data_IF_941037891219
#
_entry.id   IF_941037891219
#
_cell.length_a   1.000
_cell.length_b   1.000
_cell.length_c   1.000
_cell.angle_alpha   90.00
_cell.angle_beta   90.00
_cell.angle_gamma   90.00
#
_symmetry.space_group_name_H-M   'P 1'
#
loop_
_entity.id
_entity.type
_entity.pdbx_description
1 polymer ?
#
# COMPACT_ATOMS: atom_id res chain seq x y z
N UNK A 1 24.55 25.19 -1.06
CA UNK A 1 23.51 25.21 0.34
C UNK A 1 23.09 23.73 -0.41
N UNK A 2 22.99 22.80 1.00
CA UNK A 2 23.19 21.90 0.59
C UNK A 2 22.32 21.21 2.45
N UNK A 3 22.31 20.36 2.47
CA UNK A 3 21.90 19.07 3.76
C UNK A 3 20.13 19.04 4.11
N UNK A 4 19.13 18.56 3.41
CA UNK A 4 17.86 18.30 4.05
C UNK A 4 17.77 16.77 4.00
N UNK A 5 18.44 16.10 4.50
CA UNK A 5 18.42 14.54 4.26
C UNK A 5 18.74 13.52 5.33
N UNK A 6 18.23 14.18 6.35
CA UNK A 6 18.90 13.08 7.78
C UNK A 6 17.82 12.78 8.73
N UNK A 7 16.70 13.49 8.98
CA UNK A 7 15.22 13.95 9.93
C UNK A 7 14.72 12.76 9.66
N UNK A 8 14.73 11.40 8.89
CA UNK A 8 13.52 10.31 8.74
C UNK A 8 14.54 8.96 9.82
N UNK A 9 15.48 9.69 10.58
CA UNK A 9 16.24 8.59 11.20
C UNK A 9 16.68 8.38 12.88
N UNK A 10 15.24 9.53 12.81
CA UNK A 10 15.14 10.17 14.76
C UNK A 10 13.59 9.81 14.46
N UNK A 11 12.86 9.31 13.93
CA UNK A 11 11.39 8.72 14.32
C UNK A 11 11.24 7.52 15.18
N UNK A 12 11.25 7.38 16.33
CA UNK A 12 10.40 6.56 17.14
C UNK A 12 9.82 5.16 16.47
N UNK A 13 10.57 4.60 15.88
CA UNK A 13 9.27 3.21 15.38
C UNK A 13 9.10 3.01 16.51
N UNK A 14 7.68 2.21 16.91
CA UNK A 14 7.10 1.14 17.43
C UNK A 14 6.64 0.32 17.52
N UNK A 15 6.76 -0.20 16.12
CA UNK A 15 6.14 -1.40 15.24
C UNK A 15 6.20 -1.27 13.74
N UNK A 16 6.50 -2.33 13.76
CA UNK A 16 6.10 -2.68 11.94
C UNK A 16 5.20 -3.31 11.58
N UNK A 17 3.76 -2.20 10.81
CA UNK A 17 2.65 -3.15 10.49
C UNK A 17 2.62 -3.62 9.33
N UNK A 18 2.63 -4.98 9.28
CA UNK A 18 2.16 -6.13 8.03
C UNK A 18 1.18 -6.02 7.12
N UNK A 19 0.71 -5.53 6.42
CA UNK A 19 -0.47 -5.06 5.11
C UNK A 19 -0.84 -5.58 4.53
N UNK A 20 -1.65 -6.40 4.06
CA UNK A 20 -2.39 -6.81 2.52
C UNK A 20 -3.45 -6.00 1.60
N UNK A 21 -3.68 -5.43 0.81
CA UNK A 21 -4.57 -5.64 -0.18
C UNK A 21 -5.35 -6.27 -0.42
N UNK A 22 -6.37 -7.03 -0.15
CA UNK A 22 -7.95 -7.49 -0.15
C UNK A 22 -7.96 -7.61 -1.49
N UNK A 23 -8.01 -6.45 -2.53
CA UNK A 23 -8.53 -6.69 -3.87
C UNK A 23 -7.29 -6.67 -4.90
N UNK A 24 -6.12 -6.71 -4.63
CA UNK A 24 -4.90 -6.64 -5.42
C UNK A 24 -4.31 -7.58 -5.04
N UNK A 25 -4.07 -8.39 -3.86
CA UNK A 25 -3.34 -8.81 -3.08
C UNK A 25 -2.02 -8.39 -2.63
N UNK A 26 -1.78 -6.74 -3.01
CA UNK A 26 -0.38 -6.55 -2.40
C UNK A 26 -0.36 -6.09 -1.38
N UNK A 27 1.17 -6.53 -0.78
CA UNK A 27 2.02 -6.19 -0.02
C UNK A 27 2.87 -5.28 0.47
N UNK A 28 2.56 -4.78 1.86
CA UNK A 28 3.60 -3.41 1.95
C UNK A 28 3.93 -3.74 3.72
N UNK A 29 4.88 -3.01 4.09
CA UNK A 29 5.18 -2.75 5.49
C UNK A 29 5.16 -1.64 5.41
N UNK A 30 4.48 -0.66 6.77
CA UNK A 30 4.31 0.49 7.27
C UNK A 30 4.64 0.75 8.89
N UNK A 31 5.61 1.55 9.04
CA UNK A 31 6.23 1.61 10.43
C UNK A 31 5.05 2.47 10.99
N UNK A 32 4.72 2.35 12.28
CA UNK A 32 4.04 2.42 13.08
C UNK A 32 5.03 3.26 14.16
N UNK A 33 5.05 4.50 13.94
CA UNK A 33 5.73 6.08 14.50
C UNK A 33 5.48 6.68 15.78
N UNK A 34 6.41 6.79 17.03
CA UNK A 34 5.65 7.47 18.16
C UNK A 34 4.91 8.69 18.16
N UNK A 35 3.81 9.47 18.60
CA UNK A 35 3.26 10.35 18.55
C UNK A 35 2.42 10.36 17.19
N UNK A 36 2.17 9.18 16.73
CA UNK A 36 1.29 9.70 14.97
C UNK A 36 -0.05 9.25 15.45
N UNK A 37 -0.74 9.86 15.16
CA UNK A 37 -2.13 9.36 15.38
C UNK A 37 -2.81 9.03 14.30
N UNK A 38 -4.05 7.94 14.55
CA UNK A 38 -5.00 7.23 13.94
C UNK A 38 -4.87 7.86 11.77
N UNK A 39 -4.97 9.10 11.95
CA UNK A 39 -5.32 9.37 10.57
C UNK A 39 -4.00 9.44 9.97
N UNK A 40 -2.90 10.19 10.61
CA UNK A 40 -1.48 10.14 9.90
C UNK A 40 -1.41 8.88 9.75
N UNK A 41 -1.15 8.00 10.40
CA UNK A 41 -1.04 6.50 10.25
C UNK A 41 -1.30 5.94 8.68
N UNK A 42 -2.82 6.35 8.72
CA UNK A 42 -3.49 5.67 7.88
C UNK A 42 -3.31 6.19 6.05
N UNK A 43 -2.87 7.87 6.43
CA UNK A 43 -2.20 8.24 5.52
C UNK A 43 -0.72 8.11 5.07
N UNK A 44 -0.01 7.26 6.08
CA UNK A 44 1.51 6.60 5.49
C UNK A 44 0.80 5.86 4.75
N UNK A 45 -0.47 4.80 5.34
CA UNK A 45 -0.95 3.28 4.44
C UNK A 45 -1.18 3.90 3.18
N UNK A 46 -2.11 4.92 2.94
CA UNK A 46 -2.84 5.49 1.65
C UNK A 46 -1.29 5.91 0.83
N UNK A 47 -0.30 6.38 1.57
CA UNK A 47 1.07 6.63 0.31
C UNK A 47 1.80 5.78 0.08
N UNK A 48 1.57 4.91 1.08
CA UNK A 48 2.62 3.50 0.79
C UNK A 48 2.15 2.43 -0.49
N UNK A 49 0.81 2.60 -0.14
CA UNK A 49 -0.55 1.34 -1.27
C UNK A 49 -0.34 2.31 -2.69
N UNK A 50 -0.29 3.48 -2.53
CA UNK A 50 -0.60 4.67 -3.90
C UNK A 50 -2.25 4.85 -4.13
N UNK A 51 -3.09 4.08 -2.86
CA UNK A 51 -4.68 4.39 -3.09
C UNK A 51 -5.09 5.93 -3.13
N UNK A 52 -5.91 6.03 -3.93
CA UNK A 52 -6.36 7.41 -4.38
C UNK A 52 -7.29 8.47 -3.28
N UNK A 53 -6.93 9.55 -2.88
CA UNK A 53 -7.34 10.17 -2.36
C UNK A 53 -9.15 10.60 -2.06
N UNK A 54 -9.56 11.10 -0.68
CA UNK A 54 -11.09 10.23 -0.48
C UNK A 54 -11.48 9.10 -0.75
N UNK A 55 -10.65 7.94 -0.20
CA UNK A 55 -10.95 6.58 -0.20
C UNK A 55 -10.66 6.48 1.33
N UNK A 56 -12.39 5.93 1.98
CA UNK A 56 -12.07 4.84 3.57
C UNK A 56 -11.35 3.95 3.32
N UNK A 57 -10.07 4.26 4.39
CA UNK A 57 -9.26 2.42 4.50
C UNK A 57 -9.73 2.36 5.69
N UNK A 58 -10.11 1.03 5.62
CA UNK A 58 -10.23 0.21 6.71
C UNK A 58 -9.58 -1.29 7.09
N UNK A 59 -8.67 -1.41 8.48
CA UNK A 59 -8.28 -2.17 8.79
C UNK A 59 -8.56 -3.61 9.16
N UNK A 60 -8.70 -4.75 9.00
CA UNK A 60 -9.10 -5.98 9.55
C UNK A 60 -8.04 -6.88 9.96
N UNK A 61 -7.85 -7.32 11.25
CA UNK A 61 -7.65 -8.42 11.49
C UNK A 61 -7.74 -9.72 10.82
N UNK A 62 -6.99 -10.97 10.72
CA UNK A 62 -7.70 -12.37 10.03
C UNK A 62 -8.25 -12.98 11.04
N UNK A 63 -8.17 -12.68 12.68
CA UNK A 63 -8.77 -13.11 13.74
C UNK A 63 -10.08 -12.05 14.62
N UNK A 64 -9.37 -10.46 14.24
CA UNK A 64 -9.79 -10.08 15.57
C UNK A 64 -10.91 -9.03 14.58
N UNK A 65 -12.37 -8.12 15.06
CA UNK A 65 -13.29 -6.91 13.89
C UNK A 65 -11.76 -5.90 13.68
N UNK A 66 -12.83 -5.02 13.17
CA UNK A 66 -12.29 -4.34 12.56
C UNK A 66 -11.40 -3.10 13.25
N UNK A 67 -9.78 -2.49 13.04
CA UNK A 67 -8.84 -1.94 13.67
C UNK A 67 -9.07 -0.59 13.13
N UNK A 68 -9.76 -0.13 14.34
CA UNK A 68 -10.04 2.07 14.73
C UNK A 68 -9.17 2.76 14.90
N UNK A 69 -7.57 1.74 16.06
CA UNK A 69 -7.16 3.08 16.75
C UNK A 69 -5.98 2.50 16.81
N UNK A 70 -4.52 3.08 17.47
CA UNK A 70 -3.27 2.78 17.64
C UNK A 70 -3.00 2.00 18.74
N UNK A 71 -4.17 1.88 19.50
CA UNK A 71 -4.31 0.87 21.06
C UNK A 71 -4.40 -0.63 20.57
N UNK A 72 -5.53 -0.56 19.52
CA UNK A 72 -5.93 -1.86 19.12
C UNK A 72 -5.13 -2.36 18.10
N UNK A 73 -4.61 -1.74 17.37
CA UNK A 73 -3.25 -1.90 16.19
C UNK A 73 -2.01 -2.28 17.24
N UNK A 74 -1.55 -1.64 18.29
CA UNK A 74 -0.53 -2.09 18.96
C UNK A 74 -0.89 -3.14 19.92
N UNK A 75 -1.87 -4.01 20.55
CA UNK A 75 -2.36 -5.48 21.06
C UNK A 75 -2.01 -6.71 19.83
N UNK A 76 -2.58 -6.36 18.56
CA UNK A 76 -2.03 -7.68 17.77
C UNK A 76 -0.90 -8.16 17.57
N UNK A 77 -0.88 -9.02 17.32
CA UNK A 77 0.65 -9.73 17.40
C UNK A 77 1.33 -9.16 16.06
N UNK A 78 2.98 -9.04 16.38
CA UNK A 78 3.97 -8.13 15.05
C UNK A 78 3.76 -9.26 14.16
N UNK A 79 3.75 -10.64 14.16
CA UNK A 79 3.95 -11.68 13.05
C UNK A 79 2.15 -11.67 12.13
N UNK A 80 1.23 -10.76 12.46
CA UNK A 80 0.18 -11.24 11.84
C UNK A 80 0.05 -9.94 10.44
N UNK A 81 -0.34 -10.50 9.15
CA UNK A 81 -0.54 -9.39 8.39
C UNK A 81 -1.92 -9.32 8.21
N UNK A 82 -2.22 -7.44 8.56
CA UNK A 82 -3.56 -7.19 8.20
C UNK A 82 -4.13 -6.50 7.13
N UNK A 83 -5.24 -7.06 6.56
CA UNK A 83 -5.94 -7.22 5.49
C UNK A 83 -6.83 -5.87 5.42
N UNK A 84 -6.02 -5.18 3.91
CA UNK A 84 -7.11 -3.66 4.03
C UNK A 84 -8.22 -3.57 2.98
N UNK A 85 -9.23 -3.26 3.24
CA UNK A 85 -10.45 -2.79 2.38
C UNK A 85 -10.11 -1.42 2.60
N UNK A 86 -10.59 -1.04 0.93
CA UNK A 86 -10.60 0.51 1.09
C UNK A 86 -12.03 0.56 0.31
N UNK A 87 -13.20 1.92 0.62
CA UNK A 87 -14.18 1.98 0.20
C UNK A 87 -13.91 3.18 -0.56
N UNK A 88 -14.44 3.26 -2.13
CA UNK A 88 -14.13 5.05 -2.48
C UNK A 88 -15.71 5.19 -1.52
N UNK A 89 -15.36 6.60 -0.88
CA UNK A 89 -16.48 7.34 -0.27
C UNK A 89 -17.43 7.71 -1.21
N UNK A 90 -18.62 7.38 -0.88
CA UNK A 90 -19.61 7.69 -2.03
C UNK A 90 -20.01 8.68 -2.04
N UNK A 91 -19.85 9.43 -3.23
CA UNK A 91 -19.49 11.04 -3.63
C UNK A 91 -20.69 11.30 -3.12
N UNK A 92 -21.02 12.32 -2.13
CA UNK A 92 -22.09 12.73 -1.97
C UNK A 92 -21.86 13.94 -3.08
N UNK A 93 -22.91 13.33 -3.56
CA UNK A 93 -22.83 14.67 -5.01
C UNK A 93 -23.58 16.12 -4.61
N UNK A 94 -22.70 16.85 -4.06
CA UNK A 94 -22.91 18.10 -3.95
C UNK A 94 -23.95 18.78 -5.25
N UNK A 95 -24.64 19.25 -5.42
CA UNK A 95 -25.68 19.90 -6.30
C UNK A 95 -24.98 20.75 -6.66
N UNK A 96 -24.14 20.08 -7.93
CA UNK A 96 -23.40 21.81 -8.82
C UNK A 96 -24.32 22.73 -8.78
N UNK A 97 -23.02 23.79 -8.10
CA UNK A 97 -24.10 25.09 -7.95
C UNK A 97 -23.63 25.68 -9.29
N UNK A 98 -24.89 25.85 -9.83
CA UNK A 98 -24.46 26.49 -11.02
C UNK A 98 -25.12 27.88 -11.35
N UNK A 99 -23.44 28.44 -11.25
CA UNK A 99 -23.28 30.04 -11.35
C UNK A 99 -22.62 30.51 -13.15
N UNK A 100 -23.65 30.96 -13.56
CA UNK A 100 -23.42 31.33 -15.11
C UNK A 100 -22.46 32.31 -14.98
N UNK A 101 -21.85 32.62 -16.43
CA UNK A 101 -21.04 33.48 -17.26
C UNK A 101 -21.04 35.19 -16.47
N UNK A 102 -19.86 35.34 -16.30
CA UNK A 102 -19.97 36.71 -16.57
C UNK A 102 -18.14 37.05 -17.30
N UNK A 103 -17.85 37.11 -18.44
CA UNK A 103 -17.14 38.34 -18.85
C UNK A 103 -17.79 39.34 -19.40
N UNK A 104 -17.25 41.08 -19.19
CA UNK A 104 -16.41 41.27 -20.33
C UNK A 104 -15.40 42.26 -20.06
N UNK A 105 -14.91 42.59 -21.25
CA UNK A 105 -14.03 44.27 -22.17
C UNK A 105 -13.26 44.42 -20.76
N UNK A 106 -11.35 44.53 -21.86
CA UNK A 106 -11.03 45.24 -22.67
C UNK A 106 -10.98 46.62 -22.88
N UNK A 107 -9.91 47.51 -22.33
CA UNK A 107 -9.20 48.43 -22.72
C UNK A 107 -7.57 48.98 -21.39
N UNK A 108 -6.98 49.61 -21.68
CA UNK A 108 -6.34 50.10 -22.88
C UNK A 108 -4.89 50.54 -23.18
N UNK A 109 -4.20 50.81 -24.39
CA UNK A 109 -2.99 50.43 -24.77
C UNK A 109 -1.92 51.91 -24.32
N UNK A 110 -0.91 51.30 -23.80
CA UNK A 110 0.32 52.86 -24.13
C UNK A 110 1.35 51.75 -25.34
N UNK A 111 1.81 52.92 -26.16
CA UNK A 111 2.60 52.32 -27.09
C UNK A 111 3.89 53.60 -27.04
N UNK A 112 5.38 53.20 -26.82
CA UNK A 112 6.32 53.71 -27.41
C UNK A 112 7.52 52.89 -27.97
N UNK A 113 8.48 52.70 -28.85
CA UNK A 113 8.92 53.17 -30.02
C UNK A 113 10.27 53.13 -29.04
N UNK A 114 11.32 51.86 -30.13
CA UNK A 114 12.07 52.87 -31.33
C UNK A 114 13.22 53.23 -31.38
N UNK A 115 14.57 52.88 -31.42
CA UNK A 115 14.98 51.79 -32.28
C UNK A 115 16.49 51.88 -32.35
N UNK A 116 17.79 51.12 -32.61
CA UNK A 116 17.87 50.28 -32.61
C UNK A 116 19.25 49.29 -32.03
N UNK A 117 19.55 47.96 -32.16
CA UNK A 117 20.93 47.57 -31.38
C UNK A 117 21.56 46.25 -32.51
N UNK A 118 21.94 46.20 -33.50
CA UNK A 118 22.46 44.61 -34.06
C UNK A 118 23.36 44.12 -34.21
N UNK A 119 23.65 42.99 -34.33
CA UNK A 119 25.11 42.13 -34.50
C UNK A 119 24.87 40.84 -33.64
N UNK A 120 24.57 38.99 -34.86
CA UNK A 120 24.65 37.90 -34.62
C UNK A 120 23.37 37.31 -33.61
N UNK A 121 22.74 36.35 -33.91
CA UNK A 121 22.70 35.51 -35.08
C UNK A 121 23.86 33.83 -34.25
N UNK A 122 23.22 33.15 -33.98
CA UNK A 122 22.17 32.55 -34.52
C UNK A 122 21.45 31.23 -34.00
N UNK A 123 20.79 30.17 -34.34
CA UNK A 123 20.74 28.77 -34.24
C UNK A 123 20.20 28.36 -32.65
N UNK A 124 18.89 27.96 -32.36
CA UNK A 124 17.97 27.03 -32.53
C UNK A 124 18.34 25.66 -31.64
N UNK A 125 17.42 25.43 -31.02
CA UNK A 125 16.89 23.98 -30.70
C UNK A 125 17.03 23.71 -29.18
N UNK A 126 16.45 22.73 -28.71
CA UNK A 126 15.86 22.28 -27.45
C UNK A 126 16.75 22.15 -26.66
N UNK A 127 16.41 21.99 -24.93
CA UNK A 127 16.88 21.70 -24.02
C UNK A 127 17.01 20.12 -24.13
N UNK A 128 17.21 19.25 -24.74
CA UNK A 128 17.41 17.96 -24.34
C UNK A 128 18.82 17.28 -23.17
N UNK A 129 17.98 16.55 -22.41
CA UNK A 129 18.96 16.70 -21.25
C UNK A 129 19.83 15.25 -22.19
N UNK A 130 20.95 15.47 -21.84
CA UNK A 130 21.82 14.27 -22.21
C UNK A 130 21.64 13.71 -20.89
N UNK A 131 21.82 12.20 -21.60
CA UNK A 131 22.33 10.65 -20.20
C UNK A 131 23.75 10.20 -20.21
N UNK A 132 24.39 10.31 -19.60
CA UNK A 132 26.06 9.95 -19.59
C UNK A 132 25.86 8.64 -20.20
N UNK A 133 26.27 8.01 -21.18
CA UNK A 133 25.95 6.59 -21.65
C UNK A 133 27.39 6.14 -21.41
N UNK A 134 27.21 4.94 -20.26
CA UNK A 134 28.89 4.17 -20.09
C UNK A 134 28.98 3.33 -21.22
N UNK A 135 30.48 3.35 -21.83
CA UNK A 135 30.70 2.58 -22.48
C UNK A 135 31.19 1.13 -22.12
N UNK A 136 30.20 0.12 -22.75
CA UNK A 136 30.48 -1.03 -22.47
C UNK A 136 31.55 -2.13 -22.67
N UNK A 137 32.18 -3.09 -22.05
CA UNK A 137 33.10 -4.24 -21.44
C UNK A 137 32.14 -5.39 -22.63
N UNK A 138 32.88 -5.78 -23.79
CA UNK A 138 32.28 -6.69 -24.70
C UNK A 138 33.40 -8.04 -24.15
N UNK A 139 32.76 -8.98 -23.16
CA UNK A 139 33.23 -10.54 -23.48
C UNK A 139 32.64 -11.33 -23.31
N UNK A 140 33.18 -12.40 -24.57
CA UNK A 140 32.30 -13.42 -24.98
C UNK A 140 32.23 -14.76 -23.41
N UNK A 141 31.41 -14.97 -23.35
CA UNK A 141 31.05 -16.65 -22.38
C UNK A 141 29.93 -17.22 -22.77
N UNK A 142 30.53 -18.42 -22.93
CA UNK A 142 29.92 -19.34 -24.26
C UNK A 142 28.57 -20.35 -23.42
N UNK A 143 27.88 -20.88 -24.26
CA UNK A 143 26.49 -20.98 -24.29
C UNK A 143 26.53 -21.99 -23.47
N UNK A 144 26.49 -21.95 -21.92
CA UNK A 144 26.53 -22.66 -20.79
C UNK A 144 24.74 -23.44 -20.65
N UNK A 145 24.59 -24.50 -21.12
CA UNK A 145 22.85 -24.69 -20.48
C UNK A 145 23.47 -25.26 -19.43
N UNK A 146 21.82 -24.31 -18.32
CA UNK A 146 22.04 -23.91 -17.46
C UNK A 146 20.97 -24.61 -16.63
N UNK A 147 20.50 -25.85 -16.53
CA UNK A 147 19.12 -26.40 -15.96
C UNK A 147 18.52 -25.69 -14.82
N UNK A 148 18.33 -24.37 -14.61
CA UNK A 148 17.91 -24.05 -12.91
C UNK A 148 16.29 -24.29 -12.91
N UNK A 149 16.32 -25.49 -12.89
CA UNK A 149 15.47 -26.56 -11.59
C UNK A 149 15.02 -25.29 -10.66
N UNK A 150 14.15 -24.26 -11.38
CA UNK A 150 13.74 -23.47 -10.02
C UNK A 150 12.69 -24.44 -9.20
N UNK A 151 12.85 -24.86 -8.31
CA UNK A 151 12.48 -26.24 -7.15
C UNK A 151 11.60 -24.99 -6.12
N UNK A 152 10.29 -24.73 -6.48
CA UNK A 152 9.44 -23.82 -6.15
C UNK A 152 8.96 -24.65 -5.18
N UNK A 153 9.52 -24.66 -3.59
CA UNK A 153 8.95 -25.47 -2.71
C UNK A 153 7.51 -25.44 -2.33
N UNK A 154 6.57 -26.42 -3.32
CA UNK A 154 5.25 -25.99 -2.33
C UNK A 154 5.10 -26.18 -0.78
N UNK A 155 5.17 -25.38 -0.11
CA UNK A 155 5.20 -25.58 1.36
C UNK A 155 4.05 -24.33 1.73
N UNK A 156 2.72 -24.80 0.96
CA UNK A 156 1.38 -23.78 1.68
C UNK A 156 0.12 -24.61 1.59
N UNK A 157 0.52 -25.88 1.68
CA UNK A 157 -0.61 -27.41 1.68
C UNK A 157 -0.82 -28.35 3.18
N UNK A 158 0.37 -28.03 3.84
CA UNK A 158 -0.06 -29.02 4.99
C UNK A 158 -0.64 -28.61 6.71
N UNK A 159 -0.19 -27.73 6.70
CA UNK A 159 -0.96 -26.65 8.26
C UNK A 159 -2.72 -26.64 8.33
N UNK A 160 -3.30 -26.77 7.11
CA UNK A 160 -4.83 -26.92 7.39
C UNK A 160 -5.64 -28.07 7.55
N UNK A 161 -4.54 -29.28 7.04
CA UNK A 161 -4.89 -30.76 7.31
C UNK A 161 -5.08 -31.51 8.63
N UNK A 162 -4.30 -30.43 9.42
CA UNK A 162 -4.09 -30.96 10.81
C UNK A 162 -5.44 -30.60 11.46
N UNK A 163 -5.53 -29.34 11.10
CA UNK A 163 -6.34 -28.80 12.06
C UNK A 163 -8.10 -29.12 11.95
N UNK A 164 -8.05 -29.60 11.00
CA UNK A 164 -9.55 -30.69 10.33
C UNK A 164 -9.60 -31.69 11.13
N UNK A 165 -8.64 -32.63 11.51
CA UNK A 165 -8.63 -33.31 12.23
C UNK A 165 -8.99 -33.37 13.75
N UNK A 166 -8.61 -32.52 14.40
CA UNK A 166 -9.16 -32.21 15.94
C UNK A 166 -10.03 -32.14 16.14
N UNK A 167 -10.58 -31.51 15.63
CA UNK A 167 -12.65 -30.77 15.26
C UNK A 167 -13.03 -32.56 15.25
N UNK A 168 -12.78 -33.23 14.27
CA UNK A 168 -13.26 -34.32 14.18
C UNK A 168 -13.28 -35.62 14.96
N UNK A 169 -12.28 -35.33 15.75
CA UNK A 169 -12.03 -36.59 17.27
C UNK A 169 -12.95 -36.21 17.99
N UNK A 170 -12.98 -34.82 18.27
CA UNK A 170 -13.40 -34.19 19.69
C UNK A 170 -15.30 -34.51 19.42
N UNK A 171 -15.94 -34.30 17.90
CA UNK A 171 -16.94 -34.28 18.06
C UNK A 171 -17.56 -36.16 17.99
N UNK A 172 -16.58 -37.08 17.92
CA UNK A 172 -16.65 -38.43 17.87
C UNK A 172 -16.76 -38.55 18.98
N UNK A 173 -15.74 -38.87 19.77
CA UNK A 173 -15.61 -38.77 21.32
C UNK A 173 -17.03 -38.07 21.95
N UNK A 174 -17.28 -36.71 22.08
CA UNK A 174 -18.92 -36.27 22.69
C UNK A 174 -20.05 -36.85 22.25
N UNK A 175 -19.97 -37.95 20.32
CA UNK A 175 -21.37 -38.33 20.55
C UNK A 175 -21.36 -39.99 21.34
N UNK A 176 -20.18 -40.49 20.82
CA UNK A 176 -19.64 -41.35 22.34
C UNK A 176 -20.49 -41.50 23.63
N UNK A 177 -19.56 -40.32 23.82
CA UNK A 177 -19.46 -40.33 25.72
C UNK A 177 -21.45 -40.15 25.79
N UNK A 178 -21.91 -39.19 24.69
CA UNK A 178 -23.19 -39.18 25.21
C UNK A 178 -24.22 -40.06 25.00
N UNK A 179 -24.20 -40.75 23.69
CA UNK A 179 -24.51 -42.27 23.46
C UNK A 179 -24.58 -43.11 25.07
N UNK A 180 -23.03 -43.19 25.44
CA UNK A 180 -22.96 -44.20 26.73
C UNK A 180 -23.61 -43.87 28.17
N UNK A 181 -23.65 -41.97 28.47
CA UNK A 181 -24.21 -41.42 29.01
C UNK A 181 -25.89 -41.82 29.29
N UNK A 182 -26.63 -41.87 28.19
CA UNK A 182 -27.80 -42.28 27.90
C UNK A 182 -28.49 -44.03 27.89
N UNK A 183 -27.42 -44.63 27.78
CA UNK A 183 -27.72 -46.39 28.29
C UNK A 183 -27.42 -46.52 29.97
N UNK A 184 -26.86 -45.60 30.14
CA UNK A 184 -26.13 -46.26 31.62
C UNK A 184 -27.49 -45.55 32.61
N UNK A 185 -27.96 -44.17 31.89
CA UNK A 185 -29.29 -43.46 32.78
C UNK A 185 -31.08 -44.28 32.32
N UNK A 186 -30.98 -45.74 31.33
CA UNK A 186 -32.09 -46.25 31.25
C UNK A 186 -32.02 -47.88 31.41
N UNK A 187 -31.26 -48.26 32.48
CA UNK A 187 -30.96 -49.67 32.53
C UNK A 187 -30.68 -49.37 34.50
#
# INVERSE_FOLDING_TARGET
MASSSTTALDEGILKLVFLQEAATGRKAVVPLVEGVDWEGFLCRVRSRLGLPEGHTVQLHDPGHEAVDSIDTLLEIDESTTLRISFLAAAAAQMPAASSAAATPATRRAARTSVIPGDAGGGATDACRVEMPSSPGVLGPYEDGDGELKYKKRRITARRLASLKMWFGALLLVGVVGLAMLRIVVAG
#
